data_IF_999955240373
#
_entry.id   IF_999955240373
#
_cell.length_a   1.000
_cell.length_b   1.000
_cell.length_c   1.000
_cell.angle_alpha   90.00
_cell.angle_beta   90.00
_cell.angle_gamma   90.00
#
_symmetry.space_group_name_H-M   'P 1'
#
loop_
_entity.id
_entity.type
_entity.pdbx_description
1 polymer ?
#
# COMPACT_ATOMS: atom_id res chain seq x y z
N UNK A 1 -0.64 -1.51 1.00
CA UNK A 1 -1.96 -1.79 2.46
C UNK A 1 -2.72 -2.30 2.09
N UNK A 2 -3.12 -3.59 3.31
CA UNK A 2 -4.43 -4.31 3.15
C UNK A 2 -5.27 -3.98 4.28
N UNK A 3 -6.25 -3.18 4.32
CA UNK A 3 -7.30 -2.83 5.79
C UNK A 3 -8.30 -4.17 5.55
N UNK A 4 -8.69 -5.20 6.30
CA UNK A 4 -9.85 -6.20 6.61
C UNK A 4 -10.62 -5.63 8.55
N UNK A 5 -11.67 -5.89 7.85
CA UNK A 5 -12.95 -5.38 9.33
C UNK A 5 -13.48 -6.60 9.08
N UNK A 6 -13.41 -6.81 10.77
CA UNK A 6 -14.52 -8.09 11.13
C UNK A 6 -15.01 -7.60 12.27
N UNK A 7 -15.96 -8.36 12.63
CA UNK A 7 -17.10 -8.29 13.84
C UNK A 7 -16.38 -9.58 14.93
N UNK A 8 -16.40 -8.90 15.75
CA UNK A 8 -16.36 -9.60 17.26
C UNK A 8 -17.34 -10.50 16.87
N UNK A 9 -16.73 -12.26 16.99
CA UNK A 9 -16.69 -13.64 16.82
C UNK A 9 -16.76 -14.19 15.45
N UNK A 10 -16.46 -13.23 14.53
CA UNK A 10 -16.57 -14.23 13.08
C UNK A 10 -15.30 -13.82 12.20
N UNK A 11 -15.13 -15.20 12.06
CA UNK A 11 -13.58 -15.59 11.51
C UNK A 11 -13.72 -14.96 9.91
N UNK A 12 -14.75 -14.48 9.05
CA UNK A 12 -15.23 -13.46 8.05
C UNK A 12 -14.90 -12.62 7.76
N UNK A 13 -13.99 -11.46 7.20
CA UNK A 13 -13.94 -10.14 7.17
C UNK A 13 -15.22 -9.18 6.56
N UNK A 14 -16.10 -8.46 7.11
CA UNK A 14 -17.30 -7.66 7.05
C UNK A 14 -17.07 -6.93 5.66
N UNK A 15 -15.37 -6.42 5.45
CA UNK A 15 -14.99 -5.65 4.34
C UNK A 15 -13.75 -5.67 4.38
N UNK A 16 -13.47 -5.30 2.97
CA UNK A 16 -11.72 -5.01 2.65
C UNK A 16 -11.36 -3.70 1.68
N UNK A 17 -10.05 -2.54 2.39
CA UNK A 17 -10.03 -2.08 1.79
C UNK A 17 -8.57 -1.35 1.19
N UNK A 18 -7.85 -1.66 -0.05
CA UNK A 18 -6.69 -1.75 -0.30
C UNK A 18 -6.21 -0.06 -0.56
N UNK A 19 -5.24 -0.08 -0.26
CA UNK A 19 -4.13 1.33 -0.63
C UNK A 19 -3.16 1.11 -1.19
N UNK A 20 -2.55 1.21 -2.19
CA UNK A 20 -1.27 1.07 -3.09
C UNK A 20 -0.26 2.03 -2.80
N UNK A 21 0.44 2.29 -3.02
CA UNK A 21 1.76 3.62 -3.10
C UNK A 21 2.69 3.01 -3.52
N UNK A 22 2.78 3.41 -5.14
CA UNK A 22 4.19 3.24 -6.00
C UNK A 22 4.96 4.74 -5.87
N UNK A 23 6.26 4.24 -5.72
CA UNK A 23 7.30 5.56 -5.55
C UNK A 23 8.02 4.48 -6.76
N UNK A 24 8.61 5.99 -7.74
CA UNK A 24 9.55 6.23 -8.27
C UNK A 24 10.34 7.04 -7.93
N UNK A 25 11.64 7.21 -8.27
CA UNK A 25 12.53 7.85 -8.15
C UNK A 25 13.02 8.71 -9.15
N UNK A 26 12.82 9.94 -9.44
CA UNK A 26 13.75 10.61 -10.67
C UNK A 26 14.43 11.33 -10.83
N UNK A 27 15.49 10.44 -11.26
CA UNK A 27 16.93 10.94 -11.32
C UNK A 27 17.26 12.33 -11.72
N UNK A 28 16.39 12.77 -12.92
CA UNK A 28 16.58 14.21 -13.20
C UNK A 28 16.34 15.68 -12.72
N UNK A 29 15.25 15.25 -11.52
CA UNK A 29 14.44 16.07 -10.61
C UNK A 29 15.16 15.62 -9.57
N UNK A 30 16.11 14.54 -8.90
CA UNK A 30 16.44 14.36 -7.86
C UNK A 30 14.88 14.23 -6.49
N UNK A 31 13.84 13.82 -7.20
CA UNK A 31 12.48 13.87 -6.73
C UNK A 31 11.90 12.33 -6.34
N UNK A 32 11.40 12.09 -5.59
CA UNK A 32 9.97 10.61 -5.26
C UNK A 32 8.98 11.27 -6.02
N UNK A 33 8.42 10.94 -6.85
CA UNK A 33 6.95 10.64 -7.78
C UNK A 33 6.30 9.80 -6.92
N UNK A 34 5.31 10.03 -5.90
CA UNK A 34 4.55 8.88 -5.58
C UNK A 34 2.96 9.09 -5.92
N UNK A 35 2.83 7.71 -7.16
CA UNK A 35 1.10 7.49 -6.93
C UNK A 35 0.06 6.30 -5.92
N UNK A 36 -0.54 7.66 -5.23
CA UNK A 36 -1.43 6.50 -4.23
C UNK A 36 -2.67 6.11 -4.87
N UNK A 37 -3.16 5.04 -4.96
CA UNK A 37 -4.60 4.68 -4.99
C UNK A 37 -5.18 3.69 -4.00
N UNK A 38 -6.53 4.39 -4.11
CA UNK A 38 -7.11 3.52 -3.33
C UNK A 38 -8.73 3.65 -3.11
N UNK A 39 -8.89 2.28 -2.76
CA UNK A 39 -10.63 1.84 -3.39
C UNK A 39 -11.49 3.16 -3.10
N UNK A 40 -12.36 3.62 -3.62
CA UNK A 40 -13.64 4.79 -3.08
C UNK A 40 -12.98 6.02 -3.29
N UNK A 41 -11.48 6.32 -3.69
CA UNK A 41 -11.18 7.99 -3.88
C UNK A 41 -10.38 8.24 -5.48
N UNK A 42 -9.99 8.98 -6.07
CA UNK A 42 -9.58 9.31 -6.85
C UNK A 42 -7.60 9.27 -6.64
N UNK A 43 -7.44 8.23 -7.52
CA UNK A 43 -5.72 8.57 -7.50
C UNK A 43 -5.31 9.85 -7.56
N UNK A 44 -4.40 9.36 -6.88
CA UNK A 44 -3.60 11.15 -6.15
C UNK A 44 -1.65 11.12 -6.88
N UNK A 45 -1.35 11.75 -7.64
CA UNK A 45 0.20 12.14 -7.53
C UNK A 45 0.30 13.06 -7.35
N UNK A 46 1.35 12.68 -6.81
CA UNK A 46 2.37 13.55 -5.96
C UNK A 46 3.84 13.78 -5.90
N UNK A 47 4.60 14.49 -5.72
CA UNK A 47 6.17 14.63 -5.20
C UNK A 47 6.59 14.77 -3.80
N UNK A 48 7.88 13.96 -3.41
CA UNK A 48 8.45 14.37 -1.79
C UNK A 48 9.92 14.37 -2.62
N UNK A 49 10.41 15.64 -1.94
CA UNK A 49 11.70 15.64 -1.82
C UNK A 49 12.75 14.71 -1.15
N UNK A 50 12.28 13.91 -0.19
CA UNK A 50 13.39 13.23 0.23
C UNK A 50 12.47 11.94 0.78
N UNK A 51 12.82 11.01 1.60
CA UNK A 51 12.59 9.48 2.32
C UNK A 51 11.70 10.00 3.26
N UNK A 52 11.51 11.11 4.02
CA UNK A 52 10.37 11.27 5.02
C UNK A 52 9.13 11.31 4.38
N UNK A 53 9.12 12.88 3.16
CA UNK A 53 8.16 12.77 2.29
C UNK A 53 7.16 11.83 2.20
N UNK A 54 8.09 10.72 1.38
CA UNK A 54 7.84 9.33 0.82
C UNK A 54 6.84 8.86 2.08
N UNK A 55 7.59 8.23 3.41
CA UNK A 55 7.05 7.90 4.43
C UNK A 55 5.75 8.70 5.02
N UNK A 56 5.76 10.13 5.49
CA UNK A 56 4.75 10.56 5.63
C UNK A 56 3.35 10.37 4.54
N UNK A 57 3.72 10.49 3.32
CA UNK A 57 2.62 10.17 2.45
C UNK A 57 1.67 9.02 2.28
N UNK A 58 3.35 7.50 2.04
CA UNK A 58 3.01 6.43 2.18
C UNK A 58 2.24 5.63 3.34
N UNK A 59 2.88 6.09 4.07
CA UNK A 59 2.60 5.31 5.81
C UNK A 59 1.77 5.73 6.51
N UNK A 60 1.10 6.94 6.25
CA UNK A 60 -0.24 8.06 6.44
C UNK A 60 -1.59 6.88 6.51
N UNK A 61 -2.06 6.51 7.48
CA UNK A 61 -3.63 6.70 7.20
C UNK A 61 -4.58 6.93 7.51
N UNK A 62 -4.40 8.34 7.59
CA UNK A 62 -5.18 9.62 7.60
C UNK A 62 -6.67 9.24 6.89
N UNK A 63 -7.71 8.99 7.29
CA UNK A 63 -8.68 9.12 6.07
C UNK A 63 -8.81 8.09 5.38
N UNK A 64 -8.38 6.83 5.49
CA UNK A 64 -8.51 5.80 5.18
C UNK A 64 -9.73 4.81 5.66
N UNK A 65 -10.58 4.69 4.56
CA UNK A 65 -11.83 4.55 4.25
C UNK A 65 -11.71 3.48 4.46
N UNK A 66 -12.15 2.64 5.71
CA UNK A 66 -12.30 1.13 5.98
C UNK A 66 -13.66 0.48 5.46
N UNK A 67 -14.82 0.85 5.99
CA UNK A 67 -16.24 0.49 5.99
C UNK A 67 -17.04 1.50 5.88
N UNK A 68 -17.99 1.33 5.32
CA UNK A 68 -19.60 2.44 5.16
C UNK A 68 -20.37 1.89 6.36
N UNK A 69 -20.69 3.17 7.09
CA UNK A 69 -21.29 2.65 8.63
C UNK A 69 -22.61 2.37 8.56
N UNK A 70 -22.92 1.97 7.11
CA UNK A 70 -24.05 1.64 6.55
C UNK A 70 -24.03 -0.13 7.09
N UNK A 71 -23.18 -0.37 6.74
CA UNK A 71 -22.90 -1.60 6.66
C UNK A 71 -22.63 -2.31 8.35
N UNK A 72 -22.09 -1.28 9.39
CA UNK A 72 -21.89 -1.65 10.82
C UNK A 72 -23.17 -1.72 11.24
N UNK A 73 -23.86 -2.69 12.54
CA UNK A 73 -24.34 -2.93 12.94
C UNK A 73 -24.02 -2.01 14.21
N UNK A 74 -25.08 -1.42 14.85
CA UNK A 74 -25.55 -0.81 16.03
C UNK A 74 -25.24 -1.45 17.38
N UNK A 75 -24.04 -1.47 18.17
CA UNK A 75 -24.05 -1.83 19.39
C UNK A 75 -23.17 -3.18 19.21
N UNK A 76 -22.29 -3.84 17.84
CA UNK A 76 -21.19 -4.40 17.69
C UNK A 76 -20.04 -4.01 18.14
N UNK A 77 -19.16 -4.66 18.52
CA UNK A 77 -17.46 -4.95 18.43
C UNK A 77 -16.79 -5.55 17.38
N UNK A 78 -16.09 -4.71 16.85
CA UNK A 78 -15.52 -4.83 15.79
C UNK A 78 -13.84 -4.43 15.97
N UNK A 79 -12.89 -4.93 14.97
CA UNK A 79 -11.86 -4.99 15.19
C UNK A 79 -10.98 -5.39 13.44
N UNK A 80 -9.68 -4.08 13.66
CA UNK A 80 -9.47 -4.09 11.62
C UNK A 80 -7.87 -4.38 11.68
N UNK A 81 -7.59 -5.67 11.08
CA UNK A 81 -6.36 -5.95 10.61
C UNK A 81 -6.12 -5.42 9.41
N UNK A 82 -4.84 -4.76 9.82
CA UNK A 82 -4.01 -4.40 8.45
C UNK A 82 -2.26 -5.18 8.48
N UNK A 83 -2.65 -5.47 7.08
CA UNK A 83 -1.49 -5.57 6.26
C UNK A 83 -0.75 -4.86 5.39
N UNK A 84 0.47 -4.32 6.17
CA UNK A 84 1.38 -3.52 5.20
C UNK A 84 2.49 -4.18 4.72
N UNK A 85 2.30 -4.34 3.31
CA UNK A 85 3.20 -5.27 2.13
C UNK A 85 4.44 -3.89 1.66
N UNK A 86 5.39 -4.36 2.22
CA UNK A 86 6.48 -3.43 1.96
C UNK A 86 7.51 -4.59 0.64
N UNK A 87 7.61 -4.17 -0.61
CA UNK A 87 8.23 -3.95 -1.65
C UNK A 87 9.22 -2.87 -2.23
N UNK A 88 10.91 -3.52 -1.56
CA UNK A 88 11.98 -2.68 -1.61
C UNK A 88 12.38 -2.63 -2.59
N UNK A 89 12.83 -4.02 -3.70
CA UNK A 89 13.11 -3.93 -4.61
C UNK A 89 12.72 -5.09 -5.13
N UNK A 90 12.70 -5.42 -6.32
CA UNK A 90 12.24 -6.71 -6.95
C UNK A 90 13.57 -7.29 -7.01
N UNK A 91 13.47 -9.02 -6.55
CA UNK A 91 14.27 -9.82 -6.02
C UNK A 91 14.73 -9.91 -7.73
N UNK A 92 13.76 -9.75 -8.32
CA UNK A 92 13.47 -10.34 -10.35
C UNK A 92 14.42 -9.20 -10.97
N UNK A 93 14.67 -7.69 -10.51
CA UNK A 93 14.73 -6.34 -11.41
C UNK A 93 16.30 -6.79 -11.29
N UNK A 94 17.41 -6.97 -10.26
CA UNK A 94 18.45 -7.07 -10.49
C UNK A 94 19.70 -7.60 -11.77
N UNK A 95 18.89 -8.52 -11.75
CA UNK A 95 19.56 -9.53 -12.88
C UNK A 95 19.48 -8.99 -14.28
N UNK A 96 18.23 -8.50 -14.21
CA UNK A 96 17.56 -7.15 -15.39
C UNK A 96 18.87 -6.52 -15.72
N UNK A 97 18.48 -5.44 -14.70
CA UNK A 97 19.50 -4.54 -14.82
C UNK A 97 21.17 -4.87 -14.79
N UNK A 98 21.33 -5.67 -14.37
CA UNK A 98 22.96 -6.26 -14.82
C UNK A 98 23.42 -6.97 -16.06
N UNK A 99 22.23 -7.28 -16.52
CA UNK A 99 22.28 -7.74 -18.16
C UNK A 99 21.65 -6.42 -19.29
N UNK A 100 21.39 -5.64 -18.70
CA UNK A 100 20.92 -4.85 -19.67
C UNK A 100 22.54 -3.02 -19.54
N UNK A 101 22.97 -3.51 -18.58
CA UNK A 101 24.29 -3.02 -18.21
C UNK A 101 25.58 -3.21 -18.93
N UNK A 102 25.31 -4.75 -18.72
CA UNK A 102 26.21 -5.41 -19.61
C UNK A 102 26.12 -5.46 -21.59
N UNK A 103 25.10 -5.39 -21.95
CA UNK A 103 24.72 -5.54 -23.15
C UNK A 103 23.44 -4.78 -23.46
N UNK A 104 23.03 -3.53 -23.78
CA UNK A 104 22.42 -2.67 -23.85
C UNK A 104 21.58 -2.60 -25.31
N UNK A 105 22.02 -3.75 -26.31
CA UNK A 105 21.42 -3.50 -27.31
C UNK A 105 20.47 -4.87 -26.90
N UNK A 106 19.97 -5.22 -25.68
CA UNK A 106 19.25 -6.65 -25.93
C UNK A 106 17.80 -6.25 -25.72
N UNK A 107 16.64 -6.75 -25.72
CA UNK A 107 15.05 -6.15 -25.59
C UNK A 107 14.68 -5.52 -24.83
N UNK A 108 13.82 -5.00 -25.38
CA UNK A 108 12.57 -3.70 -24.07
C UNK A 108 11.79 -4.28 -23.04
N UNK A 109 12.32 -3.72 -22.01
CA UNK A 109 11.12 -4.51 -20.43
C UNK A 109 9.69 -4.57 -20.89
N UNK A 110 9.58 -5.80 -20.32
CA UNK A 110 7.77 -5.91 -19.73
C UNK A 110 7.69 -5.24 -18.63
N UNK A 111 6.64 -4.24 -17.87
CA UNK A 111 6.68 -3.96 -17.25
C UNK A 111 4.99 -4.02 -16.04
N UNK A 112 5.26 -5.79 -16.10
CA UNK A 112 4.28 -6.54 -15.36
C UNK A 112 4.76 -7.76 -14.50
N UNK A 113 4.76 -7.72 -13.15
CA UNK A 113 3.99 -8.59 -12.45
C UNK A 113 4.98 -8.10 -11.25
N UNK A 114 4.56 -7.63 -9.94
CA UNK A 114 5.12 -7.41 -8.56
C UNK A 114 4.90 -8.80 -7.77
N UNK A 115 6.18 -9.23 -7.23
CA UNK A 115 6.24 -10.04 -6.12
C UNK A 115 6.67 -9.00 -4.66
N UNK A 116 5.81 -9.52 -4.10
CA UNK A 116 6.06 -8.26 -2.53
C UNK A 116 6.24 -9.50 -1.23
N UNK A 117 7.24 -7.99 -0.69
CA UNK A 117 7.86 -8.47 0.75
C UNK A 117 6.89 -8.58 2.05
N UNK A 118 5.85 -9.35 2.41
CA UNK A 118 4.93 -9.38 3.70
C UNK A 118 5.16 -9.10 4.77
N UNK A 119 5.38 -8.10 5.63
CA UNK A 119 5.55 -8.00 6.99
C UNK A 119 3.82 -7.64 7.04
N UNK A 120 3.25 -8.45 8.42
CA UNK A 120 2.23 -8.98 8.96
C UNK A 120 2.67 -7.66 10.41
N UNK A 121 1.28 -6.61 10.93
CA UNK A 121 1.19 -6.11 11.81
C UNK A 121 -0.27 -5.95 12.02
N UNK A 122 -0.47 -7.03 13.51
CA UNK A 122 -1.45 -7.13 14.02
C UNK A 122 -1.99 -6.54 14.78
N UNK A 123 -2.44 -5.00 14.58
CA UNK A 123 -3.24 -3.78 15.91
C UNK A 123 -4.48 -4.36 16.29
N UNK A 124 -4.62 -4.48 17.98
CA UNK A 124 -5.68 -4.62 18.13
C UNK A 124 -6.33 -3.29 18.79
N UNK A 125 -7.21 -2.85 18.03
CA UNK A 125 -7.55 -1.23 18.76
C UNK A 125 -9.40 -1.05 18.31
N UNK A 126 -10.29 -0.83 18.92
CA UNK A 126 -11.27 -0.04 18.72
C UNK A 126 -12.22 -0.57 19.90
N UNK A 127 -12.18 -0.23 21.18
CA UNK A 127 -13.59 -0.26 21.61
C UNK A 127 -13.97 1.15 21.50
N UNK A 128 -15.52 1.06 20.59
CA UNK A 128 -16.24 2.34 20.61
C UNK A 128 -17.22 2.20 21.11
N UNK A 129 -17.00 2.67 22.49
CA UNK A 129 -18.32 3.52 23.15
C UNK A 129 -18.73 4.69 23.15
N UNK A 130 -20.36 5.13 22.86
CA UNK A 130 -20.55 6.02 22.70
C UNK A 130 -20.73 7.06 23.87
#
# INVERSE_FOLDING_TARGET
MRAYVFQDGNPLPIALTIKTCRILFDVWDEVYRISISQAGLARMDTAAPNLEGVSRRCGSVRNFGLVDRSVLQPWTSYYVAVVVDVDPTWPSFWPWVDQWIANPTGPMIPFNTPTSSRSQMAFRTASFVP
#
